data_IF_743984908733
#
_entry.id   IF_743984908733
#
_cell.length_a   1.000
_cell.length_b   1.000
_cell.length_c   1.000
_cell.angle_alpha   90.00
_cell.angle_beta   90.00
_cell.angle_gamma   90.00
#
_symmetry.space_group_name_H-M   'P 1'
#
loop_
_entity.id
_entity.type
_entity.pdbx_description
1 polymer ?
#
# COMPACT_ATOMS: atom_id res chain seq x y z
N UNK A 1 -8.83 8.81 45.59
CA UNK A 1 -9.63 10.30 45.50
C UNK A 1 -9.89 10.12 43.37
N UNK A 2 -10.81 9.20 43.14
CA UNK A 2 -11.48 9.92 42.10
C UNK A 2 -12.39 10.38 41.37
N UNK A 3 -12.01 12.10 41.21
CA UNK A 3 -12.80 13.14 41.12
C UNK A 3 -14.15 12.65 39.72
N UNK A 4 -15.36 11.71 39.81
CA UNK A 4 -16.32 11.66 38.69
C UNK A 4 -16.80 12.92 38.36
N UNK A 5 -15.99 13.65 37.36
CA UNK A 5 -16.18 14.58 36.68
C UNK A 5 -17.84 14.39 35.68
N UNK A 6 -19.12 14.35 36.64
CA UNK A 6 -20.63 14.12 36.25
C UNK A 6 -20.10 15.71 34.86
N UNK A 7 -19.74 15.02 33.45
CA UNK A 7 -20.55 16.03 33.02
C UNK A 7 -21.83 15.96 32.43
N UNK A 8 -22.62 17.10 32.37
CA UNK A 8 -23.97 17.47 32.18
C UNK A 8 -23.90 16.95 30.86
N UNK A 9 -25.23 16.02 30.06
CA UNK A 9 -25.64 16.34 28.89
C UNK A 9 -26.27 16.84 29.13
N UNK A 10 -26.20 18.27 28.02
CA UNK A 10 -27.06 19.62 28.39
C UNK A 10 -26.18 20.22 26.68
N UNK A 11 -26.61 20.60 25.72
CA UNK A 11 -26.57 21.62 24.58
C UNK A 11 -24.97 21.13 24.27
N UNK A 12 -25.04 21.06 22.45
CA UNK A 12 -24.13 20.44 21.67
C UNK A 12 -22.75 20.35 22.28
N UNK A 13 -22.25 19.03 22.25
CA UNK A 13 -20.65 19.30 22.16
C UNK A 13 -19.63 19.48 21.21
N UNK A 14 -18.95 20.10 21.14
CA UNK A 14 -18.16 21.12 19.83
C UNK A 14 -17.52 20.18 19.59
N UNK A 15 -17.34 19.93 18.16
CA UNK A 15 -16.30 18.69 17.62
C UNK A 15 -14.79 18.86 18.06
N UNK A 16 -14.13 20.35 18.61
CA UNK A 16 -13.48 20.51 19.49
C UNK A 16 -12.64 19.36 20.24
N UNK A 17 -14.25 19.28 21.29
CA UNK A 17 -13.75 18.26 22.44
C UNK A 17 -13.85 16.94 22.20
N UNK A 18 -14.21 16.56 21.14
CA UNK A 18 -14.62 14.99 20.76
C UNK A 18 -13.04 14.62 20.46
N UNK A 19 -12.67 15.57 19.61
CA UNK A 19 -10.83 15.35 18.97
C UNK A 19 -9.74 15.71 20.25
N UNK A 20 -10.38 15.98 21.54
CA UNK A 20 -9.68 16.29 22.71
C UNK A 20 -9.55 14.40 23.72
N UNK A 21 -11.03 14.14 23.36
CA UNK A 21 -11.03 12.93 24.40
C UNK A 21 -10.79 11.45 22.91
N UNK A 22 -10.41 11.75 21.58
CA UNK A 22 -10.24 10.69 20.80
C UNK A 22 -8.81 10.25 20.46
N UNK A 23 -8.17 11.18 20.68
CA UNK A 23 -6.54 11.56 20.71
C UNK A 23 -6.13 10.35 21.04
N UNK A 24 -5.63 9.23 20.22
CA UNK A 24 -5.54 7.94 20.43
C UNK A 24 -3.75 7.52 20.12
N UNK A 25 -2.85 6.69 19.90
CA UNK A 25 -1.98 6.06 19.56
C UNK A 25 -2.32 4.88 18.33
N UNK A 26 -2.82 5.70 16.95
CA UNK A 26 -3.00 4.59 16.40
C UNK A 26 -1.35 4.29 15.29
N UNK A 27 -2.25 3.11 15.03
CA UNK A 27 -0.58 2.57 14.12
C UNK A 27 -0.07 2.77 13.05
N UNK A 28 -0.62 3.68 12.16
CA UNK A 28 -0.54 4.65 11.43
C UNK A 28 -0.67 6.04 11.90
N UNK A 29 0.96 6.74 12.04
CA UNK A 29 1.19 8.17 12.74
C UNK A 29 0.39 9.13 11.54
N UNK A 30 -0.15 9.00 10.67
CA UNK A 30 -0.91 10.10 9.93
C UNK A 30 -2.49 10.41 10.49
N UNK A 31 -2.70 9.60 10.97
CA UNK A 31 -4.39 9.18 11.39
C UNK A 31 -3.92 9.83 13.28
N UNK A 32 -4.73 10.94 13.44
CA UNK A 32 -4.29 11.60 14.73
C UNK A 32 -5.57 11.12 16.00
N UNK A 33 -6.35 10.01 15.58
CA UNK A 33 -7.52 9.37 15.91
C UNK A 33 -7.16 7.89 15.92
N UNK A 34 -7.88 7.54 16.92
CA UNK A 34 -8.20 6.07 16.72
C UNK A 34 -9.84 5.31 15.46
N UNK A 35 -8.84 4.25 15.02
CA UNK A 35 -9.93 3.45 14.05
C UNK A 35 -11.18 3.13 14.59
N UNK A 36 -11.85 3.14 13.47
CA UNK A 36 -13.38 2.72 14.06
C UNK A 36 -13.04 1.14 14.83
N UNK A 37 -12.44 0.39 14.46
CA UNK A 37 -11.74 -0.76 14.85
C UNK A 37 -11.33 -0.58 16.38
N UNK A 38 -10.28 0.04 16.45
CA UNK A 38 -9.75 0.13 17.41
C UNK A 38 -10.86 0.77 18.59
N UNK A 39 -11.86 1.65 18.34
CA UNK A 39 -12.73 2.50 19.21
C UNK A 39 -14.16 1.28 19.67
N UNK A 40 -14.10 0.00 18.87
CA UNK A 40 -15.09 -1.30 18.89
C UNK A 40 -14.45 -2.23 19.79
N UNK A 41 -13.24 -2.42 19.75
CA UNK A 41 -12.27 -2.75 20.84
C UNK A 41 -11.98 -2.54 22.04
N UNK A 42 -12.07 -0.87 22.05
CA UNK A 42 -12.54 -0.19 23.43
C UNK A 42 -13.39 -0.23 24.43
N UNK A 43 -15.06 -0.23 23.29
CA UNK A 43 -16.24 -0.82 23.66
C UNK A 43 -16.85 -1.61 24.23
N UNK A 44 -15.76 -2.88 23.65
CA UNK A 44 -15.88 -4.57 24.13
C UNK A 44 -14.69 -4.70 24.63
N UNK A 45 -14.38 -4.56 26.17
CA UNK A 45 -13.22 -5.02 26.64
C UNK A 45 -13.09 -6.30 26.62
N UNK A 46 -14.39 -7.25 26.83
CA UNK A 46 -13.99 -8.46 26.58
C UNK A 46 -13.86 -9.17 25.42
N UNK A 47 -13.81 -8.82 24.35
CA UNK A 47 -13.74 -9.00 22.63
C UNK A 47 -12.38 -8.68 22.60
N UNK A 48 -11.67 -7.54 23.40
CA UNK A 48 -10.34 -6.89 22.85
C UNK A 48 -9.54 -8.26 23.67
N UNK A 49 -9.96 -8.74 25.06
CA UNK A 49 -8.90 -9.74 25.66
C UNK A 49 -8.94 -10.91 25.06
N UNK A 50 -10.14 -11.37 24.67
CA UNK A 50 -10.06 -12.75 23.19
C UNK A 50 -9.34 -12.38 22.57
N UNK A 51 -9.48 -11.17 21.63
CA UNK A 51 -8.09 -10.91 20.40
C UNK A 51 -6.96 -10.80 20.88
N UNK A 52 -6.49 -10.48 22.04
CA UNK A 52 -5.23 -10.33 22.84
C UNK A 52 -4.84 -11.76 23.29
N UNK A 53 -5.35 -12.75 23.55
CA UNK A 53 -5.30 -14.00 24.21
C UNK A 53 -4.74 -14.74 22.55
N UNK A 54 -5.97 -14.72 21.64
CA UNK A 54 -5.32 -15.32 20.35
C UNK A 54 -4.44 -15.03 19.96
N UNK A 55 -3.88 -13.89 19.39
CA UNK A 55 -3.19 -13.19 19.44
C UNK A 55 -1.67 -13.55 20.07
N UNK A 56 -1.70 -13.99 21.09
CA UNK A 56 -0.42 -14.24 22.09
C UNK A 56 -0.59 -15.74 21.39
N UNK A 57 -1.58 -16.84 21.66
CA UNK A 57 -1.47 -17.88 21.02
C UNK A 57 -0.87 -18.42 19.84
N UNK A 58 -0.97 -17.38 19.06
CA UNK A 58 -0.21 -17.37 17.34
C UNK A 58 0.99 -17.18 17.44
N UNK A 59 1.36 -15.96 18.24
CA UNK A 59 2.95 -15.27 18.49
C UNK A 59 3.09 -16.82 18.98
N UNK A 60 2.86 -17.64 19.81
CA UNK A 60 3.67 -18.54 20.40
C UNK A 60 4.11 -19.61 19.37
N UNK A 61 2.67 -20.08 18.60
CA UNK A 61 3.17 -20.88 17.52
C UNK A 61 3.96 -20.56 16.49
N UNK A 62 4.06 -19.11 16.22
CA UNK A 62 5.12 -18.52 15.35
C UNK A 62 6.19 -18.70 15.32
N UNK A 63 6.55 -18.41 16.60
CA UNK A 63 7.78 -18.55 17.54
C UNK A 63 8.23 -20.00 17.65
N UNK A 64 7.60 -21.11 17.72
CA UNK A 64 7.78 -22.66 17.96
C UNK A 64 8.41 -23.26 16.70
N UNK A 65 7.76 -22.38 15.42
CA UNK A 65 7.66 -23.10 14.05
C UNK A 65 9.18 -22.36 13.58
N UNK A 66 9.44 -21.07 14.07
CA UNK A 66 10.78 -20.31 13.27
C UNK A 66 11.70 -21.29 14.41
N UNK A 67 11.64 -21.77 15.83
CA UNK A 67 12.41 -22.39 16.51
C UNK A 67 12.47 -23.74 15.69
N UNK A 68 11.74 -24.43 15.24
CA UNK A 68 11.80 -25.79 14.33
C UNK A 68 12.37 -25.48 13.28
N UNK A 69 12.23 -24.35 12.35
CA UNK A 69 12.60 -23.97 11.33
C UNK A 69 14.59 -23.64 11.38
N UNK A 70 14.83 -22.94 12.86
CA UNK A 70 16.54 -23.41 12.66
C UNK A 70 16.90 -24.56 12.76
N UNK A 71 16.18 -25.38 13.72
CA UNK A 71 16.07 -26.95 13.86
C UNK A 71 16.41 -27.90 12.57
N UNK A 72 15.56 -27.46 11.53
CA UNK A 72 15.16 -27.82 10.84
C UNK A 72 16.41 -28.72 9.84
N UNK A 73 17.39 -28.15 9.70
CA UNK A 73 18.70 -28.89 8.54
C UNK A 73 19.50 -30.02 9.67
N UNK A 74 19.46 -29.27 11.10
CA UNK A 74 19.90 -30.74 11.93
C UNK A 74 19.32 -32.42 12.23
N UNK A 75 17.77 -31.83 11.92
CA UNK A 75 16.98 -32.73 11.54
C UNK A 75 16.76 -33.75 10.82
N UNK A 76 16.98 -33.12 9.63
CA UNK A 76 17.40 -33.66 8.34
C UNK A 76 18.64 -34.44 7.91
N UNK A 77 19.75 -33.41 8.40
CA UNK A 77 21.15 -34.07 8.64
C UNK A 77 21.46 -35.34 9.66
N UNK A 78 20.38 -35.56 10.57
CA UNK A 78 20.03 -36.10 11.48
C UNK A 78 19.74 -37.85 10.74
N UNK A 79 18.28 -37.34 9.88
CA UNK A 79 17.36 -38.21 9.21
C UNK A 79 18.38 -38.97 8.35
N UNK A 80 19.39 -38.15 7.66
CA UNK A 80 19.99 -38.67 6.36
C UNK A 80 21.05 -39.72 6.94
N UNK A 81 21.52 -39.71 8.53
CA UNK A 81 22.43 -40.36 9.18
C UNK A 81 22.00 -41.60 9.80
N UNK A 82 20.79 -41.75 9.96
CA UNK A 82 19.55 -42.46 10.73
C UNK A 82 19.23 -43.50 9.07
N UNK A 83 19.25 -42.87 8.24
CA UNK A 83 19.23 -43.88 6.65
C UNK A 83 19.93 -44.34 6.24
N UNK A 84 21.07 -43.86 6.23
CA UNK A 84 21.94 -44.01 5.88
C UNK A 84 23.39 -45.27 6.92
N UNK A 85 22.66 -45.42 8.13
CA UNK A 85 22.51 -46.30 9.32
C UNK A 85 21.93 -47.60 9.43
N UNK A 86 20.65 -47.35 8.29
CA UNK A 86 20.04 -48.64 8.11
C UNK A 86 20.19 -49.16 6.75
N UNK A 87 20.89 -50.87 7.53
CA UNK A 87 21.21 -51.58 6.26
C UNK A 87 20.10 -51.99 5.48
N UNK A 88 20.37 -52.48 4.08
CA UNK A 88 19.21 -52.70 3.34
C UNK A 88 18.42 -54.26 3.88
N UNK A 89 19.06 -54.79 4.50
CA UNK A 89 18.61 -56.05 4.65
C UNK A 89 18.64 -56.19 6.45
N UNK A 90 19.23 -55.25 7.34
CA UNK A 90 19.18 -55.44 8.56
C UNK A 90 17.18 -55.72 8.91
N UNK A 91 16.91 -56.86 9.54
CA UNK A 91 15.55 -57.33 9.99
C UNK A 91 14.57 -55.97 10.41
N UNK A 92 13.90 -55.39 9.31
CA UNK A 92 12.36 -54.50 10.11
C UNK A 92 12.32 -55.13 11.78
N UNK A 93 12.31 -53.81 12.24
CA UNK A 93 11.40 -53.74 13.81
C UNK A 93 9.62 -54.29 13.46
N UNK A 94 9.45 -55.38 14.09
CA UNK A 94 7.46 -55.62 14.23
C UNK A 94 6.59 -54.79 14.07
N UNK A 95 7.26 -53.23 14.62
CA UNK A 95 6.05 -52.73 14.17
C UNK A 95 6.24 -51.13 13.84
N UNK A 96 6.28 -51.50 12.30
CA UNK A 96 5.66 -50.21 11.30
C UNK A 96 4.28 -50.61 11.08
N UNK A 97 3.41 -49.48 10.69
CA UNK A 97 2.03 -49.76 10.30
C UNK A 97 2.35 -50.06 8.93
N UNK A 98 1.96 -51.52 8.20
CA UNK A 98 2.40 -51.76 6.94
C UNK A 98 1.63 -50.30 5.68
N UNK A 99 2.51 -49.62 5.53
CA UNK A 99 2.65 -48.52 4.18
C UNK A 99 2.22 -49.95 3.04
N UNK A 100 1.55 -49.80 2.04
CA UNK A 100 1.04 -50.55 0.97
C UNK A 100 2.25 -50.36 0.37
N UNK A 101 2.83 -51.43 -0.13
CA UNK A 101 4.18 -51.25 -0.87
C UNK A 101 3.72 -51.21 -2.28
N UNK A 102 3.77 -50.22 -2.63
CA UNK A 102 3.44 -49.69 -4.09
C UNK A 102 4.68 -50.04 -4.66
N UNK A 103 3.80 -51.07 -5.80
CA UNK A 103 4.79 -51.80 -6.28
C UNK A 103 5.60 -51.02 -7.36
N UNK A 104 6.66 -51.36 -7.84
CA UNK A 104 7.43 -50.68 -8.75
C UNK A 104 6.59 -49.65 -9.70
N UNK A 105 6.23 -51.08 -10.25
CA UNK A 105 4.98 -50.61 -11.28
C UNK A 105 4.04 -49.28 -11.52
N UNK A 106 3.44 -49.32 -10.11
CA UNK A 106 2.76 -48.16 -9.70
C UNK A 106 2.97 -47.06 -9.66
N UNK A 107 4.40 -47.47 -9.29
CA UNK A 107 5.42 -45.83 -8.59
C UNK A 107 5.51 -44.96 -10.44
N UNK A 108 6.01 -46.51 -10.73
CA UNK A 108 6.59 -45.54 -12.62
C UNK A 108 5.20 -45.10 -13.57
N UNK A 109 4.00 -45.95 -13.00
CA UNK A 109 2.70 -44.89 -13.65
C UNK A 109 2.78 -43.91 -13.23
N UNK A 110 2.76 -43.30 -11.95
CA UNK A 110 2.49 -42.22 -11.09
C UNK A 110 3.51 -40.91 -12.13
N UNK A 111 4.88 -41.34 -11.69
CA UNK A 111 5.80 -40.62 -12.13
C UNK A 111 5.49 -40.21 -13.52
N UNK A 112 4.90 -41.06 -14.52
CA UNK A 112 4.70 -40.57 -16.00
C UNK A 112 3.46 -40.36 -16.08
N UNK A 113 2.54 -40.14 -15.26
CA UNK A 113 1.31 -39.08 -14.79
C UNK A 113 1.75 -37.91 -14.54
N UNK A 114 2.79 -37.60 -13.16
CA UNK A 114 2.81 -36.15 -13.05
C UNK A 114 3.81 -35.58 -13.93
N UNK A 115 4.71 -36.07 -15.00
CA UNK A 115 5.34 -35.52 -16.11
C UNK A 115 4.44 -35.48 -17.26
N UNK A 116 3.57 -36.35 -17.40
CA UNK A 116 2.45 -35.93 -18.51
C UNK A 116 1.98 -34.34 -18.12
N UNK A 117 1.46 -34.08 -16.66
CA UNK A 117 0.67 -33.05 -16.54
C UNK A 117 1.71 -31.77 -15.94
N UNK A 118 2.89 -31.79 -16.29
CA UNK A 118 3.95 -31.26 -16.11
C UNK A 118 3.70 -30.70 -17.19
N UNK A 119 3.97 -31.11 -18.62
CA UNK A 119 3.86 -30.94 -20.20
C UNK A 119 2.25 -30.30 -20.48
N UNK A 120 1.88 -30.55 -19.91
CA UNK A 120 0.13 -30.56 -20.46
C UNK A 120 0.45 -29.12 -19.47
N UNK A 121 0.65 -28.71 -18.42
CA UNK A 121 0.40 -27.17 -17.45
C UNK A 121 1.83 -26.31 -18.24
N UNK A 122 2.94 -26.80 -18.98
CA UNK A 122 3.76 -26.10 -19.39
C UNK A 122 3.28 -25.63 -20.53
N UNK A 123 2.81 -26.85 -21.75
CA UNK A 123 1.98 -26.27 -22.57
C UNK A 123 0.60 -25.05 -22.64
N UNK A 124 -0.05 -25.27 -21.40
CA UNK A 124 -1.05 -24.45 -21.21
C UNK A 124 -0.30 -22.96 -20.91
N UNK A 125 0.29 -22.86 -20.06
CA UNK A 125 1.04 -21.78 -19.70
C UNK A 125 1.51 -21.12 -20.73
N UNK A 126 2.69 -21.91 -22.02
CA UNK A 126 3.20 -20.99 -23.38
C UNK A 126 1.79 -20.58 -24.33
N UNK A 127 1.29 -21.84 -24.27
CA UNK A 127 -0.17 -21.02 -25.15
C UNK A 127 -0.76 -19.82 -24.63
N UNK A 128 -0.49 -19.69 -22.88
CA UNK A 128 -1.41 -18.43 -22.55
C UNK A 128 -0.68 -17.29 -22.94
N UNK A 129 0.58 -17.49 -22.74
CA UNK A 129 1.57 -16.52 -22.94
C UNK A 129 1.26 -15.89 -24.22
N UNK A 130 1.64 -17.03 -25.18
CA UNK A 130 1.72 -16.47 -26.87
C UNK A 130 0.38 -15.59 -27.40
N UNK A 131 -1.03 -15.60 -26.14
CA UNK A 131 -2.05 -15.47 -26.77
C UNK A 131 -2.49 -14.23 -26.26
N UNK A 132 -1.62 -13.98 -24.91
CA UNK A 132 -1.47 -12.51 -23.89
C UNK A 132 -0.49 -11.58 -24.94
N UNK A 133 0.30 -12.40 -25.79
CA UNK A 133 1.90 -11.25 -26.28
C UNK A 133 1.28 -11.05 -27.60
N UNK A 134 0.16 -11.91 -28.19
CA UNK A 134 -1.21 -11.81 -29.84
C UNK A 134 -1.70 -10.03 -29.65
N UNK A 135 -2.08 -10.11 -27.80
CA UNK A 135 -3.29 -9.47 -27.27
C UNK A 135 -2.73 -8.40 -27.36
N UNK A 136 -1.53 -8.37 -26.79
CA UNK A 136 -0.53 -7.09 -26.22
C UNK A 136 0.21 -6.42 -27.22
N UNK A 137 0.59 -7.10 -28.10
CA UNK A 137 2.14 -7.25 -28.90
C UNK A 137 1.49 -5.98 -30.24
N UNK A 138 0.94 -5.56 -30.15
CA UNK A 138 0.11 -4.67 -30.78
C UNK A 138 0.38 -3.28 -30.61
N UNK A 139 0.73 -2.97 -29.13
CA UNK A 139 -0.20 -1.28 -28.77
C UNK A 139 1.50 -1.24 -28.12
N UNK A 140 2.65 -2.52 -27.68
CA UNK A 140 3.80 -1.86 -27.34
C UNK A 140 4.78 -0.59 -27.98
N UNK A 141 4.85 -0.42 -29.26
CA UNK A 141 5.30 1.01 -29.51
C UNK A 141 4.43 2.12 -29.66
N UNK A 142 3.16 2.42 -29.77
CA UNK A 142 1.87 2.94 -29.47
C UNK A 142 1.74 3.36 -28.21
N UNK A 143 1.65 2.68 -27.50
CA UNK A 143 2.16 3.08 -25.89
C UNK A 143 3.18 4.40 -25.33
N UNK A 144 4.42 3.57 -25.67
CA UNK A 144 5.24 3.86 -25.97
C UNK A 144 5.68 5.35 -26.82
N UNK A 145 5.13 5.85 -27.60
CA UNK A 145 4.82 6.98 -28.26
C UNK A 145 4.03 7.57 -27.82
N UNK A 146 2.64 7.26 -26.70
CA UNK A 146 1.50 8.01 -26.85
C UNK A 146 2.09 8.70 -25.13
N UNK A 147 2.85 7.75 -24.29
CA UNK A 147 3.64 8.11 -23.32
C UNK A 147 4.53 8.81 -22.89
N UNK A 148 5.19 9.25 -24.35
CA UNK A 148 6.35 10.29 -24.59
C UNK A 148 5.57 11.61 -25.20
N UNK A 149 4.24 11.33 -26.21
CA UNK A 149 3.35 12.59 -26.52
C UNK A 149 3.12 12.97 -24.99
N UNK A 150 2.63 12.53 -24.08
CA UNK A 150 1.85 13.03 -22.98
C UNK A 150 3.18 13.45 -22.21
N UNK A 151 3.77 12.48 -21.63
CA UNK A 151 5.11 13.56 -20.96
C UNK A 151 5.48 14.84 -21.98
N UNK A 152 5.95 14.99 -23.03
CA UNK A 152 6.25 16.09 -23.73
C UNK A 152 4.95 17.39 -23.57
N UNK A 153 4.03 16.92 -23.69
CA UNK A 153 2.57 17.76 -22.99
C UNK A 153 2.66 18.31 -22.28
N UNK A 154 2.61 17.66 -21.09
CA UNK A 154 3.00 17.76 -19.53
C UNK A 154 3.69 18.83 -19.30
N UNK A 155 5.50 18.61 -19.97
CA UNK A 155 6.56 19.46 -20.15
C UNK A 155 6.16 20.52 -20.54
N UNK A 156 5.67 20.93 -21.65
CA UNK A 156 5.01 21.96 -22.23
C UNK A 156 4.57 22.88 -21.75
N UNK A 157 3.12 22.44 -20.51
CA UNK A 157 2.08 23.14 -19.76
C UNK A 157 2.75 23.41 -18.51
N UNK A 158 3.89 22.66 -17.96
CA UNK A 158 4.90 23.16 -17.31
C UNK A 158 5.84 24.51 -17.33
N UNK A 159 6.36 24.32 -18.60
CA UNK A 159 7.48 25.62 -18.58
C UNK A 159 6.12 26.78 -19.27
N UNK A 160 5.19 26.52 -19.77
CA UNK A 160 4.15 27.59 -20.35
C UNK A 160 3.49 28.23 -18.79
N UNK A 161 3.59 27.03 -17.52
CA UNK A 161 3.20 27.82 -16.53
C UNK A 161 4.54 28.64 -15.69
N UNK A 162 5.60 28.12 -15.79
CA UNK A 162 6.47 28.79 -15.34
C UNK A 162 7.05 30.01 -16.31
N UNK A 163 6.49 30.20 -17.48
CA UNK A 163 7.04 31.55 -18.34
C UNK A 163 5.98 32.33 -17.73
N UNK A 164 4.40 31.56 -17.82
CA UNK A 164 3.41 32.52 -17.61
C UNK A 164 4.51 33.68 -15.62
N UNK A 165 4.33 32.75 -15.21
CA UNK A 165 4.96 33.19 -13.84
C UNK A 165 6.01 34.25 -13.92
N UNK A 166 7.21 33.97 -14.52
CA UNK A 166 8.04 34.98 -14.73
C UNK A 166 7.52 36.17 -15.44
N UNK A 167 6.56 36.11 -16.66
CA UNK A 167 6.14 37.80 -17.03
C UNK A 167 4.70 37.96 -15.77
N UNK A 168 4.18 37.14 -14.79
CA UNK A 168 3.74 38.05 -13.99
C UNK A 168 4.28 38.48 -13.02
N UNK A 169 5.46 37.97 -12.86
CA UNK A 169 6.73 38.88 -11.88
C UNK A 169 7.54 40.04 -12.80
N UNK A 170 7.18 40.59 -14.16
CA UNK A 170 7.37 41.40 -14.87
C UNK A 170 6.67 42.80 -14.75
N UNK A 171 5.10 42.48 -14.27
CA UNK A 171 4.30 43.27 -14.24
C UNK A 171 3.97 44.33 -13.10
N UNK A 172 4.35 43.91 -11.94
CA UNK A 172 3.73 44.07 -10.77
C UNK A 172 4.71 43.80 -9.46
N UNK A 173 6.11 43.63 -9.64
CA UNK A 173 6.61 43.05 -8.29
C UNK A 173 7.11 44.12 -7.60
N UNK A 174 7.25 44.84 -6.25
CA UNK A 174 8.37 46.03 -5.81
C UNK A 174 9.37 45.10 -5.37
N UNK A 175 10.49 45.51 -6.72
CA UNK A 175 11.43 44.40 -6.82
C UNK A 175 12.46 44.83 -5.31
N UNK A 176 13.28 43.74 -4.59
CA UNK A 176 14.30 43.77 -3.33
C UNK A 176 13.57 42.63 -2.27
N UNK A 177 14.94 42.74 -1.22
CA UNK A 177 14.42 42.08 -0.14
C UNK A 177 13.17 43.27 0.92
N UNK A 178 12.02 42.68 0.90
CA UNK A 178 11.10 43.74 1.97
C UNK A 178 11.09 43.13 3.01
N UNK A 179 11.48 44.90 3.47
CA UNK A 179 11.55 44.63 4.46
C UNK A 179 10.54 45.07 5.11
N UNK A 180 9.67 43.81 6.22
CA UNK A 180 8.65 44.43 6.53
C UNK A 180 8.76 45.38 8.02
N UNK A 181 7.91 46.06 7.78
CA UNK A 181 7.86 47.25 8.74
C UNK A 181 6.36 47.67 9.42
N UNK A 182 6.84 47.13 10.65
CA UNK A 182 5.41 47.27 11.57
C UNK A 182 4.83 48.55 11.85
N UNK A 183 3.68 48.81 10.90
CA UNK A 183 3.26 50.41 10.78
C UNK A 183 1.90 50.39 11.83
N UNK A 184 1.83 51.42 13.09
CA UNK A 184 0.81 51.47 13.80
C UNK A 184 -0.13 52.65 13.11
N UNK A 185 -0.21 53.23 12.56
CA UNK A 185 -0.97 54.20 11.91
C UNK A 185 -1.35 53.75 10.64
N UNK A 186 -2.75 53.71 10.48
CA UNK A 186 -3.61 53.01 9.42
C UNK A 186 -3.71 53.73 7.46
N UNK A 187 -2.36 54.78 7.59
CA UNK A 187 -2.29 55.47 6.57
C UNK A 187 -0.53 55.22 6.33
N UNK A 188 -0.65 54.62 4.47
CA UNK A 188 0.87 54.29 4.37
C UNK A 188 1.47 55.39 3.81
N UNK A 189 2.42 55.58 4.40
CA UNK A 189 3.39 56.67 3.49
C UNK A 189 4.06 55.79 2.17
N UNK A 190 3.78 55.39 1.69
CA UNK A 190 4.65 55.03 0.28
C UNK A 190 3.94 53.90 -0.57
N UNK A 191 3.87 53.57 -1.81
CA UNK A 191 3.44 51.79 -2.14
C UNK A 191 3.66 50.64 -1.91
N UNK A 192 3.36 50.31 -0.49
CA UNK A 192 3.92 49.20 0.08
C UNK A 192 2.53 48.12 0.27
N UNK A 193 2.84 47.21 -0.49
CA UNK A 193 1.60 46.10 -0.57
C UNK A 193 1.52 45.32 1.09
N UNK A 194 0.47 45.41 1.51
CA UNK A 194 0.16 44.38 2.72
C UNK A 194 0.47 42.91 2.58
N UNK A 195 0.92 42.35 3.71
CA UNK A 195 1.68 41.22 3.61
C UNK A 195 0.26 40.06 3.82
N UNK A 196 -0.51 40.52 4.77
CA UNK A 196 -2.03 39.81 4.82
C UNK A 196 -2.45 39.31 3.22
N UNK A 197 -2.86 40.69 2.19
CA UNK A 197 -3.19 40.46 1.18
C UNK A 197 -2.71 39.80 0.41
N UNK A 198 -0.84 39.88 0.39
CA UNK A 198 -0.44 39.08 -0.46
C UNK A 198 -0.50 37.56 -0.08
N UNK A 199 -0.39 37.27 1.51
CA UNK A 199 -0.37 35.59 1.40
C UNK A 199 -1.73 35.25 1.36
N UNK A 200 -3.04 35.87 1.50
CA UNK A 200 -4.28 35.51 1.04
C UNK A 200 -4.61 35.21 -0.75
N UNK A 201 -3.93 36.16 -1.03
CA UNK A 201 -3.70 35.76 -2.66
C UNK A 201 -3.06 34.07 -2.87
N UNK A 202 -1.82 33.94 -2.80
CA UNK A 202 -0.99 33.09 -2.45
C UNK A 202 -1.84 31.83 -2.10
N UNK A 203 -2.50 31.64 -1.13
CA UNK A 203 -3.10 30.92 -0.55
C UNK A 203 -4.36 30.63 -1.16
N UNK A 204 -5.00 31.38 -1.85
CA UNK A 204 -5.85 31.35 -3.05
C UNK A 204 -5.47 30.51 -4.43
N UNK A 205 -4.43 31.02 -4.52
CA UNK A 205 -3.30 30.44 -5.54
C UNK A 205 -3.32 28.93 -5.44
N UNK A 206 -3.00 29.02 -4.57
CA UNK A 206 -2.17 27.26 -3.91
C UNK A 206 -3.35 26.34 -3.50
N UNK A 207 -4.70 26.50 -3.16
CA UNK A 207 -5.75 25.87 -3.30
C UNK A 207 -6.43 25.38 -4.96
N UNK A 208 -6.17 27.15 -5.46
CA UNK A 208 -6.76 26.50 -7.16
C UNK A 208 -6.18 25.53 -7.58
N UNK A 209 -4.33 25.56 -6.85
CA UNK A 209 -3.35 24.30 -8.47
C UNK A 209 -3.97 22.91 -7.36
N UNK A 210 -4.25 23.12 -6.18
CA UNK A 210 -4.80 21.88 -5.50
C UNK A 210 -5.55 20.75 -5.69
N UNK A 211 -6.96 21.88 -6.37
CA UNK A 211 -8.07 21.70 -7.13
C UNK A 211 -7.81 21.03 -8.44
N UNK A 212 -7.12 21.71 -9.35
CA UNK A 212 -6.62 21.19 -10.71
C UNK A 212 -6.24 19.52 -10.54
N UNK A 213 -4.95 19.89 -9.67
CA UNK A 213 -3.84 18.66 -9.42
C UNK A 213 -4.99 16.98 -9.13
N UNK A 214 -5.64 17.48 -7.77
CA UNK A 214 -7.02 16.35 -7.31
C UNK A 214 -7.75 16.23 -8.60
N UNK A 215 -8.40 16.87 -9.39
CA UNK A 215 -9.02 16.95 -10.76
C UNK A 215 -8.62 15.59 -11.75
N UNK A 216 -7.07 16.25 -11.65
CA UNK A 216 -6.58 15.91 -13.25
C UNK A 216 -6.13 14.04 -12.70
N UNK A 217 -5.84 13.76 -11.39
CA UNK A 217 -5.36 12.80 -10.51
C UNK A 217 -7.60 11.78 -10.67
N UNK A 218 -8.10 12.74 -10.52
CA UNK A 218 -9.14 11.55 -10.68
C UNK A 218 -9.88 11.47 -12.02
N UNK A 219 -9.73 11.99 -12.83
CA UNK A 219 -9.10 11.68 -14.10
C UNK A 219 -8.68 10.56 -14.79
N UNK A 220 -7.26 10.65 -14.27
CA UNK A 220 -6.26 9.27 -14.74
C UNK A 220 -6.93 8.38 -13.99
N UNK A 221 -6.94 8.46 -12.82
CA UNK A 221 -8.10 7.02 -12.16
C UNK A 221 -9.11 6.34 -12.61
N UNK A 222 -9.78 7.28 -13.12
CA UNK A 222 -11.24 6.92 -14.18
C UNK A 222 -10.50 6.45 -15.57
N UNK A 223 -9.76 6.93 -15.74
CA UNK A 223 -9.62 6.27 -17.57
C UNK A 223 -8.80 5.13 -17.08
N UNK A 224 -7.98 4.93 -16.08
CA UNK A 224 -7.11 3.54 -15.62
C UNK A 224 -7.77 2.64 -15.34
N UNK A 225 -9.41 2.86 -14.63
CA UNK A 225 -10.39 1.81 -14.28
C UNK A 225 -11.41 1.57 -15.90
N UNK A 226 -11.55 2.50 -16.25
CA UNK A 226 -12.19 2.23 -17.75
C UNK A 226 -11.35 0.99 -18.79
N UNK A 227 -10.05 1.37 -18.61
CA UNK A 227 -8.93 0.41 -19.84
C UNK A 227 -8.50 -0.77 -18.90
N UNK A 228 -8.49 -0.97 -17.77
CA UNK A 228 -8.83 -1.84 -16.84
C UNK A 228 -10.27 -2.73 -16.91
N UNK A 229 -11.38 -2.65 -17.49
CA UNK A 229 -12.34 -3.12 -17.75
C UNK A 229 -12.64 -3.57 -18.43
N UNK A 230 -11.73 -2.93 -20.07
CA UNK A 230 -12.02 -2.81 -21.03
C UNK A 230 -11.30 -4.49 -21.73
N UNK A 231 -9.77 -4.82 -20.86
CA UNK A 231 -9.05 -6.01 -21.04
C UNK A 231 -9.09 -6.75 -19.82
N UNK A 232 -9.89 -7.93 -19.77
CA UNK A 232 -9.86 -8.21 -18.79
C UNK A 232 -8.51 -9.57 -18.99
N UNK A 233 -7.54 -9.81 -17.97
CA UNK A 233 -6.13 -10.35 -17.99
C UNK A 233 -5.34 -9.23 -18.03
N UNK A 234 -5.10 -7.97 -17.68
CA UNK A 234 -4.50 -7.25 -16.95
C UNK A 234 -3.99 -7.56 -15.49
N UNK A 235 -2.79 -7.12 -14.97
CA UNK A 235 -2.57 -6.82 -13.60
C UNK A 235 -2.07 -5.46 -13.48
N UNK A 236 -3.10 -4.82 -13.05
CA UNK A 236 -2.34 -3.35 -12.84
C UNK A 236 -2.18 -2.74 -11.26
N UNK A 237 -0.90 -2.54 -11.32
CA UNK A 237 -0.27 -2.33 -10.18
C UNK A 237 -0.68 -0.31 -10.18
N UNK A 238 -1.77 -0.43 -9.33
CA UNK A 238 -1.92 0.91 -9.10
C UNK A 238 -0.60 1.92 -7.75
N UNK A 239 -0.33 2.67 -8.24
CA UNK A 239 0.37 3.34 -7.14
C UNK A 239 -0.40 3.48 -5.58
N UNK A 240 0.36 3.51 -4.85
CA UNK A 240 -0.13 3.99 -3.45
C UNK A 240 -0.60 5.36 -3.61
N UNK A 241 -1.84 5.12 -2.24
CA UNK A 241 -2.57 6.49 -2.28
C UNK A 241 -1.72 7.33 -1.33
N UNK A 242 -1.19 7.91 -1.39
CA UNK A 242 -0.67 9.35 -0.53
C UNK A 242 -1.87 9.94 -0.02
#
# INVERSE_FOLDING_TARGET
>A
LLTQSRVRLGDEMPLCEIHAYTRGCHSDRSLGHLSVTETELLRDPKGGRQLLLQLETENARLEAALEWRRRELVFWQWMDTVLDACPPEASLPTFLPRIPKLGAGAAGLLVRELQALQEELREAVEARRAAWQAAVGGHGPEWRAARRALQTAVAQDLAALQRAWEQDEGRSRPHGPCRLVRTEARVPGGPGLWAAGVTEALRAREACLEAVLSQLQSQCRQELARLAGARPGLIWILPPAH
#
